data_IF_838553104365
#
_entry.id   IF_838553104365
#
_cell.length_a   1.000
_cell.length_b   1.000
_cell.length_c   1.000
_cell.angle_alpha   90.00
_cell.angle_beta   90.00
_cell.angle_gamma   90.00
#
_symmetry.space_group_name_H-M   'P 1'
#
loop_
_entity.id
_entity.type
_entity.pdbx_description
1 polymer ?
#
# COMPACT_ATOMS: atom_id res chain seq x y z
N UNK A 1 51.20 -5.08 9.34
CA UNK A 1 51.01 -6.21 10.19
C UNK A 1 49.34 -5.79 10.28
N UNK A 2 48.40 -6.75 10.41
CA UNK A 2 47.25 -7.28 9.62
C UNK A 2 46.51 -7.00 11.54
N UNK A 3 45.66 -6.16 11.97
CA UNK A 3 45.44 -5.78 12.65
C UNK A 3 44.69 -6.75 13.47
N UNK A 4 43.85 -6.71 14.92
CA UNK A 4 42.96 -7.78 15.39
C UNK A 4 41.79 -7.91 14.87
N UNK A 5 41.18 -6.64 13.74
CA UNK A 5 40.26 -6.37 13.69
C UNK A 5 39.94 -7.04 12.22
N UNK A 6 40.88 -7.00 11.19
CA UNK A 6 40.83 -7.77 10.10
C UNK A 6 40.93 -9.69 10.54
N UNK A 7 41.56 -9.97 11.69
CA UNK A 7 41.51 -11.14 12.19
C UNK A 7 40.36 -11.79 12.35
N UNK A 8 39.86 -11.08 12.67
CA UNK A 8 38.04 -11.27 13.43
C UNK A 8 37.49 -11.07 12.56
N UNK A 9 37.26 -10.21 11.82
CA UNK A 9 36.27 -10.33 10.31
C UNK A 9 36.63 -11.57 9.35
N UNK A 10 37.93 -11.98 9.08
CA UNK A 10 37.93 -13.09 8.36
C UNK A 10 37.76 -14.10 8.74
N UNK A 11 37.77 -14.38 10.24
CA UNK A 11 37.18 -15.60 10.80
C UNK A 11 35.50 -15.83 10.22
N UNK A 12 35.07 -14.37 10.59
CA UNK A 12 33.93 -14.18 10.33
C UNK A 12 33.57 -14.83 9.49
N UNK A 13 34.01 -14.40 8.14
CA UNK A 13 33.33 -14.27 6.74
C UNK A 13 33.93 -16.00 6.41
N UNK A 14 35.11 -16.47 6.48
CA UNK A 14 35.24 -17.59 6.49
C UNK A 14 34.39 -18.59 7.06
N UNK A 15 33.89 -18.18 8.55
CA UNK A 15 32.79 -18.98 9.04
C UNK A 15 31.55 -19.26 8.29
N UNK A 16 31.42 -18.37 7.21
CA UNK A 16 30.12 -18.01 6.39
C UNK A 16 29.01 -17.14 6.57
N UNK A 17 29.53 -16.02 7.78
CA UNK A 17 28.63 -15.08 8.48
C UNK A 17 28.27 -14.89 6.92
N UNK A 18 28.35 -14.22 5.92
CA UNK A 18 28.03 -13.35 4.81
C UNK A 18 27.97 -13.76 3.78
N UNK A 19 28.28 -15.67 3.11
CA UNK A 19 27.84 -16.18 2.47
C UNK A 19 26.69 -17.50 2.87
N UNK A 20 26.32 -17.39 4.07
CA UNK A 20 25.11 -18.20 4.57
C UNK A 20 24.39 -17.37 5.36
N UNK A 21 24.61 -16.93 6.45
CA UNK A 21 23.92 -16.03 7.23
C UNK A 21 22.50 -15.30 6.55
N UNK A 22 23.65 -14.18 6.09
CA UNK A 22 22.95 -13.24 5.10
C UNK A 22 22.24 -13.32 4.29
N UNK A 23 22.30 -14.11 3.14
CA UNK A 23 21.02 -14.68 2.78
C UNK A 23 19.65 -15.12 3.62
N UNK A 24 20.25 -16.25 4.17
CA UNK A 24 19.27 -16.81 5.10
C UNK A 24 18.23 -15.95 5.41
N UNK A 25 18.88 -15.14 6.34
CA UNK A 25 18.38 -13.85 7.00
C UNK A 25 16.88 -13.10 5.56
N UNK A 26 17.43 -12.71 4.63
CA UNK A 26 17.07 -11.83 3.36
C UNK A 26 15.74 -12.92 3.10
N UNK A 27 15.82 -13.94 2.81
CA UNK A 27 15.14 -14.98 2.44
C UNK A 27 13.82 -15.05 2.78
N UNK A 28 14.23 -15.38 4.72
CA UNK A 28 13.44 -15.02 5.84
C UNK A 28 12.53 -14.22 6.38
N UNK A 29 13.43 -13.01 6.24
CA UNK A 29 12.54 -11.52 6.06
C UNK A 29 11.60 -11.11 4.64
N UNK A 30 12.39 -11.73 3.66
CA UNK A 30 11.01 -11.79 2.21
C UNK A 30 9.87 -12.51 2.23
N UNK A 31 9.98 -13.84 2.86
CA UNK A 31 9.27 -14.72 2.39
C UNK A 31 8.27 -14.42 3.95
N UNK A 32 8.87 -14.04 4.83
CA UNK A 32 7.76 -13.42 5.89
C UNK A 32 7.10 -12.52 5.91
N UNK A 33 7.52 -11.94 5.07
CA UNK A 33 6.66 -10.06 4.72
C UNK A 33 5.73 -10.32 3.85
N UNK A 34 5.68 -10.63 2.72
CA UNK A 34 4.85 -11.23 2.13
C UNK A 34 3.95 -12.07 2.23
N UNK A 35 4.59 -12.95 3.36
CA UNK A 35 2.64 -13.83 4.33
C UNK A 35 2.08 -12.80 4.96
N UNK A 36 2.74 -12.03 5.60
CA UNK A 36 2.38 -11.00 6.18
C UNK A 36 1.47 -9.97 5.58
N UNK A 37 1.44 -9.15 4.78
CA UNK A 37 1.24 -8.35 3.84
C UNK A 37 -0.07 -9.29 3.04
N UNK A 38 0.48 -10.18 2.69
CA UNK A 38 -1.22 -10.92 1.94
C UNK A 38 -1.73 -12.09 2.70
N UNK A 39 -1.82 -11.81 4.35
CA UNK A 39 -2.59 -12.58 5.39
C UNK A 39 -3.00 -13.80 4.63
N UNK A 40 -1.93 -14.90 4.49
CA UNK A 40 -2.39 -16.39 4.00
C UNK A 40 -2.85 -16.64 5.16
N UNK A 41 -2.38 -17.08 5.95
CA UNK A 41 -2.99 -17.58 7.16
C UNK A 41 -4.26 -16.60 7.87
N UNK A 42 -4.34 -15.51 7.55
CA UNK A 42 -5.48 -14.96 8.26
C UNK A 42 -4.76 -13.69 8.90
N UNK A 43 -5.86 -12.68 9.41
CA UNK A 43 -5.51 -12.02 10.46
C UNK A 43 -4.95 -12.08 11.93
N UNK A 44 -3.69 -11.94 12.46
CA UNK A 44 -3.48 -12.23 13.88
C UNK A 44 -2.74 -13.60 14.20
N UNK A 45 -1.90 -14.25 12.87
CA UNK A 45 -1.45 -15.61 12.45
C UNK A 45 -0.05 -15.09 12.38
N UNK A 46 0.90 -13.84 13.27
CA UNK A 46 2.18 -13.67 12.93
C UNK A 46 2.98 -14.93 13.46
N UNK A 47 2.69 -15.73 14.43
CA UNK A 47 3.76 -16.92 14.74
C UNK A 47 3.57 -17.88 13.79
N UNK A 48 2.77 -18.22 13.05
CA UNK A 48 2.93 -19.12 11.85
C UNK A 48 3.43 -18.66 10.51
N UNK A 49 3.14 -17.24 10.53
CA UNK A 49 3.91 -17.01 9.26
C UNK A 49 5.50 -16.42 9.94
N UNK A 50 6.05 -16.73 10.74
CA UNK A 50 7.36 -16.52 11.26
C UNK A 50 8.05 -18.29 10.82
N UNK A 51 7.12 -18.74 11.59
CA UNK A 51 7.54 -20.79 11.65
C UNK A 51 7.37 -21.02 9.91
N UNK A 52 6.43 -20.59 8.83
CA UNK A 52 6.54 -20.76 7.74
C UNK A 52 7.95 -19.98 7.45
N UNK A 53 8.17 -18.98 7.21
CA UNK A 53 8.92 -18.26 6.69
C UNK A 53 10.43 -18.61 7.00
N UNK A 54 10.80 -19.36 8.92
CA UNK A 54 11.72 -19.79 8.55
C UNK A 54 12.27 -20.66 7.86
N UNK A 55 11.27 -21.96 8.09
CA UNK A 55 11.46 -22.95 7.50
C UNK A 55 11.78 -22.72 5.70
N UNK A 56 10.99 -21.93 5.36
CA UNK A 56 11.33 -21.85 3.90
C UNK A 56 13.08 -21.41 3.61
N UNK A 57 13.16 -20.08 4.37
CA UNK A 57 14.87 -20.53 4.57
C UNK A 57 15.86 -21.22 4.69
N UNK A 58 15.27 -21.86 5.93
CA UNK A 58 16.29 -23.14 5.83
C UNK A 58 16.45 -23.92 4.22
N UNK A 59 15.30 -24.59 3.75
CA UNK A 59 15.00 -25.27 2.83
C UNK A 59 16.09 -24.26 1.70
N UNK A 60 15.94 -22.73 1.56
CA UNK A 60 16.83 -22.70 0.63
C UNK A 60 17.98 -22.70 0.88
N UNK A 61 18.56 -22.75 2.51
CA UNK A 61 19.77 -22.78 2.40
C UNK A 61 20.24 -24.18 2.52
N UNK A 62 19.38 -25.22 2.69
CA UNK A 62 19.92 -26.51 2.28
C UNK A 62 20.44 -26.60 0.60
N UNK A 63 20.21 -26.09 -0.37
CA UNK A 63 20.21 -25.71 -1.23
C UNK A 63 21.70 -24.80 -1.93
N UNK A 64 22.86 -25.54 -2.69
CA UNK A 64 23.91 -24.86 -2.86
C UNK A 64 23.77 -24.07 -3.96
N UNK A 65 23.14 -24.44 -5.08
CA UNK A 65 22.67 -23.62 -6.20
C UNK A 65 21.86 -22.59 -5.92
N UNK A 66 20.81 -22.96 -5.55
CA UNK A 66 20.02 -22.17 -4.81
C UNK A 66 20.44 -20.60 -3.91
N UNK A 67 21.29 -21.40 -3.21
CA UNK A 67 22.17 -20.50 -1.93
C UNK A 67 22.93 -19.38 -2.84
N UNK A 68 23.84 -19.75 -3.99
CA UNK A 68 24.52 -19.37 -4.88
C UNK A 68 23.97 -18.12 -6.05
N UNK A 69 22.69 -18.74 -5.88
CA UNK A 69 21.04 -17.78 -6.89
C UNK A 69 20.97 -16.45 -6.18
N UNK A 70 20.22 -16.78 -4.64
CA UNK A 70 19.94 -16.20 -3.94
C UNK A 70 21.05 -14.77 -3.50
N UNK A 71 22.73 -15.35 -3.30
CA UNK A 71 23.84 -14.34 -3.22
C UNK A 71 23.91 -13.38 -4.57
N UNK A 72 24.08 -14.20 -5.48
CA UNK A 72 24.16 -13.25 -6.76
C UNK A 72 23.07 -12.29 -6.66
N UNK A 73 21.65 -12.53 -6.78
CA UNK A 73 20.49 -11.84 -6.75
C UNK A 73 20.92 -10.75 -5.75
N UNK A 74 21.11 -11.35 -4.58
CA UNK A 74 21.18 -10.22 -3.84
C UNK A 74 22.26 -8.62 -3.97
N UNK A 75 23.78 -9.46 -3.96
CA UNK A 75 24.47 -7.88 -4.75
C UNK A 75 23.81 -7.41 -5.63
N UNK A 76 23.09 -7.73 -6.42
CA UNK A 76 22.53 -7.16 -7.64
C UNK A 76 21.27 -6.30 -6.88
N UNK A 77 20.52 -6.38 -6.12
CA UNK A 77 19.67 -5.96 -5.24
C UNK A 77 19.89 -4.77 -4.86
N UNK A 78 21.42 -5.05 -3.98
CA UNK A 78 22.10 -4.13 -3.15
C UNK A 78 22.41 -3.05 -4.30
N UNK A 79 22.50 -3.09 -5.51
CA UNK A 79 23.41 -2.39 -6.70
C UNK A 79 22.35 -1.35 -6.82
N UNK A 80 21.21 -1.93 -7.29
CA UNK A 80 19.92 -1.41 -7.80
C UNK A 80 19.54 -0.44 -6.53
N UNK A 81 19.10 -0.79 -5.59
CA UNK A 81 18.89 0.12 -4.44
C UNK A 81 19.56 1.26 -4.25
N UNK A 82 21.22 1.28 -3.81
CA UNK A 82 21.92 2.23 -3.95
C UNK A 82 22.06 2.87 -5.26
N UNK A 83 22.20 2.48 -5.96
CA UNK A 83 21.80 3.31 -7.67
C UNK A 83 20.28 4.18 -7.39
N UNK A 84 18.99 3.34 -7.37
CA UNK A 84 18.08 4.29 -7.03
C UNK A 84 17.88 5.28 -6.03
N UNK A 85 18.28 4.91 -5.00
CA UNK A 85 18.35 6.20 -4.12
C UNK A 85 19.31 7.57 -4.35
N UNK A 86 20.38 7.00 -4.85
CA UNK A 86 21.39 8.16 -5.55
C UNK A 86 20.55 9.07 -6.54
N UNK A 87 19.78 8.31 -7.49
CA UNK A 87 18.91 8.66 -8.21
C UNK A 87 17.59 9.24 -7.89
N UNK A 88 17.11 9.17 -6.81
CA UNK A 88 16.17 9.71 -6.00
C UNK A 88 16.78 11.21 -5.11
N UNK A 89 17.75 10.61 -4.98
CA UNK A 89 18.79 11.87 -4.17
C UNK A 89 18.96 13.26 -5.38
N UNK A 90 19.45 13.11 -6.25
CA UNK A 90 19.65 13.73 -7.48
C UNK A 90 18.46 14.47 -7.86
N UNK A 91 17.15 13.28 -8.40
CA UNK A 91 16.03 14.17 -8.72
C UNK A 91 15.27 15.34 -7.32
N UNK A 92 15.39 14.80 -6.27
CA UNK A 92 14.91 15.76 -4.83
C UNK A 92 16.06 17.01 -5.09
N UNK A 93 17.23 16.71 -5.38
CA UNK A 93 18.22 18.15 -5.30
C UNK A 93 17.67 19.28 -6.37
N UNK A 94 16.79 18.30 -7.73
CA UNK A 94 17.29 19.10 -8.90
C UNK A 94 15.67 19.81 -8.78
N UNK A 95 14.85 19.08 -7.83
CA UNK A 95 13.57 19.57 -7.60
C UNK A 95 12.10 19.15 -8.55
N UNK A 96 12.26 18.13 -8.58
CA UNK A 96 11.53 17.49 -8.84
C UNK A 96 10.00 17.33 -8.40
N UNK A 97 9.74 17.92 -7.69
CA UNK A 97 8.15 17.90 -7.02
C UNK A 97 7.62 17.36 -7.04
N UNK A 98 6.72 17.08 -8.55
CA UNK A 98 5.64 16.89 -8.93
C UNK A 98 5.40 15.83 -10.22
N UNK A 99 6.19 15.02 -9.99
CA UNK A 99 5.90 13.43 -10.95
C UNK A 99 4.44 13.38 -11.82
N UNK A 100 3.63 14.37 -11.35
CA UNK A 100 2.14 14.08 -11.60
C UNK A 100 1.91 14.99 -13.55
N UNK A 101 2.77 15.75 -13.54
CA UNK A 101 2.34 16.98 -14.49
C UNK A 101 3.21 16.57 -15.48
N UNK A 102 4.33 16.01 -15.58
CA UNK A 102 5.35 15.81 -16.66
C UNK A 102 5.45 14.03 -16.88
N UNK A 103 4.85 13.80 -17.45
CA UNK A 103 4.68 12.03 -17.72
C UNK A 103 6.14 11.67 -18.72
N UNK A 104 6.24 12.56 -19.57
CA UNK A 104 7.98 12.40 -20.20
C UNK A 104 8.61 12.40 -19.77
N UNK A 105 8.99 13.05 -17.81
CA UNK A 105 10.53 13.05 -17.40
C UNK A 105 10.47 11.38 -16.57
N UNK A 106 9.14 11.20 -16.37
CA UNK A 106 8.86 9.90 -15.51
C UNK A 106 9.45 8.48 -16.81
N UNK A 107 9.33 8.53 -18.00
CA UNK A 107 9.94 7.78 -18.81
C UNK A 107 11.49 8.13 -18.85
N UNK A 108 11.92 9.03 -19.17
CA UNK A 108 13.04 9.41 -19.00
C UNK A 108 13.63 8.88 -17.60
N UNK A 109 13.36 9.26 -16.67
CA UNK A 109 14.31 9.11 -15.84
C UNK A 109 13.88 7.46 -15.34
N UNK A 110 12.91 6.45 -15.75
CA UNK A 110 13.27 4.95 -15.32
C UNK A 110 13.88 4.33 -16.54
N UNK A 111 14.18 5.28 -18.14
CA UNK A 111 14.96 4.34 -19.00
C UNK A 111 16.58 4.52 -18.61
N UNK A 112 16.84 6.07 -17.53
CA UNK A 112 18.04 6.38 -17.29
C UNK A 112 18.32 5.19 -16.08
N UNK A 113 17.47 4.86 -15.53
CA UNK A 113 17.60 3.96 -14.32
C UNK A 113 18.12 2.46 -14.87
N UNK A 114 16.98 1.87 -16.13
CA UNK A 114 16.94 0.91 -16.20
C UNK A 114 18.22 0.45 -17.19
N UNK A 115 18.45 1.58 -17.74
CA UNK A 115 20.07 1.51 -18.68
C UNK A 115 21.33 1.34 -18.18
N UNK A 116 21.57 2.28 -16.67
CA UNK A 116 22.50 2.52 -15.57
C UNK A 116 22.97 1.28 -15.03
N UNK A 117 21.66 0.91 -14.24
CA UNK A 117 21.32 -0.47 -13.78
C UNK A 117 21.87 -1.66 -14.69
N UNK A 118 21.75 -1.12 -16.08
CA UNK A 118 21.83 -2.04 -17.03
C UNK A 118 23.89 -2.48 -17.68
N UNK A 119 24.27 -0.90 -17.39
CA UNK A 119 25.58 -0.87 -17.84
C UNK A 119 26.60 -1.40 -16.54
N UNK A 120 25.91 -0.65 -15.42
CA UNK A 120 26.60 -1.43 -14.36
C UNK A 120 26.31 -3.44 -14.51
N UNK A 121 25.26 -3.63 -14.37
CA UNK A 121 25.41 -4.89 -14.69
C UNK A 121 26.40 -5.62 -15.75
N UNK A 122 26.65 -4.77 -17.10
CA UNK A 122 27.98 -5.32 -18.25
C UNK A 122 28.89 -5.40 -17.59
N UNK A 123 29.19 -3.93 -16.56
CA UNK A 123 30.68 -3.47 -16.36
C UNK A 123 30.82 -4.43 -15.11
N UNK A 124 30.29 -5.74 -14.69
CA UNK A 124 30.41 -6.45 -13.14
C UNK A 124 31.29 -8.21 -14.16
N UNK A 125 31.24 -7.67 -14.95
CA UNK A 125 31.60 -9.09 -16.07
C UNK A 125 31.20 -10.36 -15.35
N UNK A 126 29.94 -10.32 -15.02
CA UNK A 126 29.17 -11.44 -15.12
C UNK A 126 28.25 -11.81 -16.04
N UNK A 127 28.14 -11.11 -16.80
CA UNK A 127 27.54 -11.34 -18.35
C UNK A 127 28.44 -10.94 -19.27
N UNK A 128 29.12 -11.99 -20.22
CA UNK A 128 30.40 -11.94 -21.06
C UNK A 128 29.47 -11.08 -22.36
N UNK A 129 31.15 -10.27 -22.88
CA UNK A 129 30.31 -9.34 -23.93
C UNK A 129 29.38 -9.53 -24.80
N UNK A 130 29.43 -10.97 -25.33
CA UNK A 130 28.75 -11.75 -26.30
C UNK A 130 27.70 -11.89 -25.23
N UNK A 131 27.00 -12.49 -24.81
CA UNK A 131 25.66 -12.63 -23.54
C UNK A 131 25.17 -11.38 -23.56
N UNK A 132 25.64 -9.84 -23.28
CA UNK A 132 25.21 -8.91 -23.03
C UNK A 132 24.81 -8.43 -24.93
N UNK A 133 25.48 -8.42 -25.74
CA UNK A 133 24.80 -8.15 -27.19
C UNK A 133 23.99 -9.23 -27.73
N UNK A 134 23.98 -10.70 -26.78
CA UNK A 134 22.80 -11.61 -27.91
C UNK A 134 21.75 -11.84 -26.91
N UNK A 135 21.76 -11.28 -25.99
CA UNK A 135 20.76 -11.98 -24.95
C UNK A 135 19.99 -10.06 -24.80
N UNK A 136 20.87 -9.43 -24.69
CA UNK A 136 20.63 -8.01 -24.08
C UNK A 136 20.06 -7.01 -25.21
N UNK A 137 20.70 -6.93 -26.31
CA UNK A 137 20.53 -6.27 -27.59
C UNK A 137 19.12 -6.28 -27.64
N UNK A 138 18.61 -7.93 -28.08
CA UNK A 138 17.10 -8.26 -28.36
C UNK A 138 15.98 -7.95 -27.49
N UNK A 139 16.24 -8.12 -26.06
CA UNK A 139 15.48 -7.83 -24.80
C UNK A 139 15.44 -6.14 -24.71
N UNK A 140 15.97 -5.46 -24.80
CA UNK A 140 15.62 -3.97 -24.94
C UNK A 140 14.52 -3.56 -26.01
N UNK A 141 15.52 -4.54 -27.47
CA UNK A 141 15.08 -3.81 -28.38
C UNK A 141 13.07 -4.18 -28.77
N UNK A 142 12.68 -5.65 -27.72
CA UNK A 142 11.62 -6.13 -27.41
C UNK A 142 11.11 -5.05 -26.36
N UNK A 143 11.68 -4.82 -25.25
CA UNK A 143 11.05 -4.08 -24.31
C UNK A 143 10.65 -2.33 -24.91
N UNK A 144 11.84 -1.32 -25.76
CA UNK A 144 11.29 -0.56 -26.47
C UNK A 144 9.87 -0.55 -27.88
N UNK A 145 9.81 -1.57 -28.13
CA UNK A 145 8.71 -1.80 -29.24
C UNK A 145 7.65 -2.48 -28.45
N UNK A 146 7.94 -3.14 -27.25
CA UNK A 146 6.37 -2.94 -26.40
C UNK A 146 5.90 -1.83 -25.39
N UNK A 147 6.90 -0.80 -25.12
CA UNK A 147 6.52 -0.01 -24.45
C UNK A 147 6.16 1.78 -25.59
N UNK A 148 6.67 1.28 -26.89
CA UNK A 148 6.32 2.25 -28.08
C UNK A 148 5.24 1.50 -28.32
N UNK A 149 4.97 0.58 -28.57
CA UNK A 149 3.32 -0.19 -28.85
C UNK A 149 2.22 0.03 -28.09
N UNK A 150 2.68 -0.05 -26.53
CA UNK A 150 1.53 0.78 -25.52
C UNK A 150 1.64 1.76 -25.92
N UNK A 151 2.22 2.53 -26.02
CA UNK A 151 2.60 4.43 -26.35
C UNK A 151 1.62 4.81 -27.80
N UNK A 152 1.64 4.13 -28.55
CA UNK A 152 1.09 3.78 -29.72
C UNK A 152 -0.19 3.74 -29.28
N UNK A 153 -0.72 2.48 -28.98
CA UNK A 153 -1.79 2.13 -28.23
C UNK A 153 -2.85 3.31 -27.81
N UNK A 154 -1.75 3.98 -26.74
CA UNK A 154 -2.72 5.04 -25.63
C UNK A 154 -3.15 6.11 -26.23
N UNK A 155 -1.88 6.45 -27.53
CA UNK A 155 -2.23 7.20 -28.06
C UNK A 155 -3.83 7.36 -29.36
N UNK A 156 -3.76 6.30 -30.19
CA UNK A 156 -4.27 6.25 -30.68
C UNK A 156 -5.99 5.74 -30.28
N UNK A 157 -5.96 4.96 -29.14
CA UNK A 157 -7.20 5.40 -27.97
C UNK A 157 -7.88 6.52 -28.61
N UNK A 158 -8.94 7.07 -29.27
CA UNK A 158 -9.69 8.04 -28.80
C UNK A 158 -9.89 8.50 -27.79
N UNK A 159 -9.66 9.43 -26.99
CA UNK A 159 -10.14 9.94 -25.90
C UNK A 159 -11.69 9.28 -25.71
N UNK A 160 -12.30 8.69 -24.47
CA UNK A 160 -14.04 8.98 -25.09
C UNK A 160 -14.37 10.14 -25.10
N UNK A 161 -14.99 10.58 -25.78
CA UNK A 161 -15.83 11.98 -26.41
C UNK A 161 -16.42 11.88 -25.14
N UNK A 162 -16.21 12.91 -24.08
CA UNK A 162 -16.96 13.18 -22.65
C UNK A 162 -18.32 13.37 -23.03
N UNK A 163 -19.04 13.66 -24.34
CA UNK A 163 -20.65 13.83 -24.83
C UNK A 163 -20.86 12.40 -23.96
N UNK A 164 -20.63 11.19 -23.52
CA UNK A 164 -21.30 10.56 -22.86
C UNK A 164 -21.39 10.72 -20.84
N UNK A 165 -20.88 11.81 -20.76
CA UNK A 165 -21.00 12.81 -19.27
C UNK A 165 -22.15 13.75 -19.51
N UNK A 166 -23.13 13.99 -20.44
CA UNK A 166 -24.21 14.69 -20.85
C UNK A 166 -25.57 13.79 -20.85
N UNK A 167 -25.08 12.37 -21.01
CA UNK A 167 -26.60 11.62 -20.84
C UNK A 167 -26.62 10.71 -20.10
N UNK A 168 -25.42 10.94 -18.78
CA UNK A 168 -26.47 10.57 -17.42
C UNK A 168 -27.33 11.58 -17.42
N UNK A 169 -28.50 11.16 -16.72
CA UNK A 169 -29.23 11.96 -16.45
C UNK A 169 -28.48 12.95 -15.61
N UNK A 170 -28.95 14.05 -15.67
CA UNK A 170 -29.20 15.68 -14.50
C UNK A 170 -28.88 14.97 -13.10
N UNK A 171 -28.13 15.21 -12.07
CA UNK A 171 -28.84 14.51 -11.29
C UNK A 171 -29.50 14.93 -10.27
N UNK A 172 -30.93 14.45 -10.93
CA UNK A 172 -32.21 14.94 -10.66
C UNK A 172 -32.55 15.00 -9.60
N UNK A 173 -31.63 16.00 -8.67
CA UNK A 173 -31.85 16.68 -7.39
C UNK A 173 -31.52 15.90 -6.75
N UNK A 174 -30.28 15.09 -6.80
CA UNK A 174 -30.24 13.45 -6.13
C UNK A 174 -30.50 14.15 -4.45
N UNK A 175 -31.94 13.47 -4.10
CA UNK A 175 -32.82 13.65 -3.00
C UNK A 175 -31.25 13.94 -2.06
N UNK A 176 -31.24 14.87 -1.64
CA UNK A 176 -30.09 14.39 -0.37
C UNK A 176 -29.95 13.43 0.35
N UNK A 177 -29.77 12.25 0.36
CA UNK A 177 -30.09 11.29 1.38
C UNK A 177 -29.66 11.94 2.87
N UNK A 178 -30.83 11.94 3.82
CA UNK A 178 -30.71 12.66 4.82
C UNK A 178 -28.81 12.22 5.64
N UNK A 179 -28.73 12.82 6.08
CA UNK A 179 -27.47 12.55 7.31
C UNK A 179 -28.01 11.17 8.16
N UNK A 180 -28.97 11.32 8.71
CA UNK A 180 -29.66 10.13 9.39
C UNK A 180 -29.68 8.75 8.26
N UNK A 181 -29.97 8.59 7.01
CA UNK A 181 -30.21 7.41 6.15
C UNK A 181 -28.84 7.14 5.91
N UNK A 182 -27.81 7.54 5.34
CA UNK A 182 -26.87 7.54 5.20
C UNK A 182 -26.04 7.00 6.83
N UNK A 183 -26.34 7.16 8.18
CA UNK A 183 -25.68 6.51 8.80
C UNK A 183 -26.54 5.50 9.37
N UNK A 184 -27.49 5.17 8.72
CA UNK A 184 -28.52 4.13 8.92
C UNK A 184 -28.06 2.79 8.24
N UNK A 185 -27.25 3.28 7.14
CA UNK A 185 -26.59 2.45 6.52
C UNK A 185 -24.60 1.65 7.04
N UNK A 186 -24.64 2.15 7.98
CA UNK A 186 -23.42 1.81 8.30
C UNK A 186 -23.59 0.79 9.36
N UNK A 187 -22.79 -0.58 9.80
CA UNK A 187 -23.07 -1.86 10.41
C UNK A 187 -23.03 -1.26 11.95
N UNK A 188 -23.40 -2.15 12.84
CA UNK A 188 -23.55 -1.33 14.15
C UNK A 188 -22.25 -1.28 14.69
N UNK A 189 -21.54 -2.53 14.33
CA UNK A 189 -20.27 -2.26 15.38
C UNK A 189 -19.46 -1.22 14.80
N UNK A 190 -18.94 -0.89 13.55
CA UNK A 190 -18.57 0.12 12.97
C UNK A 190 -19.43 1.62 13.55
N UNK A 191 -20.28 1.82 14.15
CA UNK A 191 -20.87 3.24 14.46
C UNK A 191 -20.38 2.93 15.68
N UNK A 192 -20.36 1.97 16.75
CA UNK A 192 -19.76 1.70 18.02
C UNK A 192 -18.50 2.20 18.16
N UNK A 193 -17.79 1.97 17.38
CA UNK A 193 -16.22 2.33 17.19
C UNK A 193 -16.04 3.76 17.22
N UNK A 194 -16.95 4.45 15.57
CA UNK A 194 -16.92 5.93 15.79
C UNK A 194 -17.74 6.56 16.65
N UNK A 195 -18.52 5.87 17.73
CA UNK A 195 -18.63 6.87 18.54
C UNK A 195 -17.84 6.39 19.80
N UNK A 196 -17.05 5.71 19.79
CA UNK A 196 -16.35 5.53 20.66
C UNK A 196 -15.30 6.97 20.65
N UNK A 197 -14.58 7.18 19.48
CA UNK A 197 -14.13 7.96 19.21
C UNK A 197 -14.17 9.68 19.47
N UNK A 198 -15.45 9.52 19.60
CA UNK A 198 -15.71 10.92 19.73
C UNK A 198 -15.50 11.70 21.28
N UNK A 199 -15.64 13.12 21.52
CA UNK A 199 -16.01 13.45 22.73
C UNK A 199 -16.68 13.20 23.37
N UNK A 200 -16.29 13.09 25.20
CA UNK A 200 -17.06 13.06 25.81
C UNK A 200 -18.49 13.34 25.87
N UNK A 201 -18.39 14.53 25.57
CA UNK A 201 -19.51 15.37 25.60
C UNK A 201 -20.78 15.02 24.22
N UNK A 202 -19.82 14.35 23.06
CA UNK A 202 -20.73 14.28 21.95
C UNK A 202 -21.59 13.14 21.88
N UNK A 203 -20.39 11.76 22.80
CA UNK A 203 -20.86 10.51 23.56
C UNK A 203 -22.19 10.51 24.12
N UNK A 204 -22.36 11.58 25.08
CA UNK A 204 -23.58 11.68 25.88
C UNK A 204 -24.83 12.13 25.52
N UNK A 205 -24.64 12.78 24.10
CA UNK A 205 -25.66 12.99 23.38
C UNK A 205 -26.35 11.49 22.15
N UNK A 206 -25.90 11.06 21.87
CA UNK A 206 -25.77 9.48 21.16
C UNK A 206 -26.65 8.65 22.40
N UNK A 207 -26.30 8.64 23.38
CA UNK A 207 -27.16 7.73 25.04
C UNK A 207 -28.23 8.69 25.26
N UNK A 208 -28.61 9.84 25.39
CA UNK A 208 -29.22 11.10 25.83
C UNK A 208 -30.01 10.74 24.38
N UNK A 209 -30.20 10.86 23.09
CA UNK A 209 -31.21 10.19 21.97
C UNK A 209 -31.36 8.77 21.97
N UNK A 210 -30.15 7.56 22.80
CA UNK A 210 -30.90 6.42 22.12
C UNK A 210 -31.95 6.09 23.73
N UNK A 211 -31.95 7.01 24.76
CA UNK A 211 -33.11 6.82 26.26
C UNK A 211 -33.96 7.13 25.77
N UNK A 212 -34.06 8.68 24.89
CA UNK A 212 -35.36 9.45 23.91
C UNK A 212 -36.37 8.63 24.03
N UNK A 213 -35.80 7.58 22.65
CA UNK A 213 -36.51 6.61 21.79
C UNK A 213 -36.65 5.94 22.90
N UNK A 214 -36.16 5.17 23.90
CA UNK A 214 -36.73 4.18 24.52
C UNK A 214 -37.71 4.30 25.30
N UNK A 215 -37.61 5.78 25.88
CA UNK A 215 -38.48 6.53 27.15
C UNK A 215 -40.28 6.29 25.87
N UNK A 216 -40.03 7.02 24.91
CA UNK A 216 -41.52 7.06 23.69
C UNK A 216 -41.51 5.94 23.32
N UNK A 217 -41.36 4.75 23.11
CA UNK A 217 -41.62 2.99 23.03
C UNK A 217 -42.32 2.88 24.51
N UNK A 218 -41.80 3.25 25.31
CA UNK A 218 -42.49 2.28 26.91
C UNK A 218 -43.58 3.47 26.78
N UNK A 219 -43.91 4.89 26.52
CA UNK A 219 -45.05 5.62 26.61
C UNK A 219 -45.99 5.52 25.57
N UNK A 220 -45.46 4.75 24.51
CA UNK A 220 -46.62 4.43 23.63
C UNK A 220 -47.20 2.80 23.88
N UNK A 221 -46.23 1.95 24.45
CA UNK A 221 -46.78 0.80 25.08
C UNK A 221 -48.02 0.78 26.60
N UNK A 222 -47.87 2.20 26.93
CA UNK A 222 -48.82 2.30 27.85
C UNK A 222 -49.62 3.00 27.84
N UNK A 223 -49.77 3.38 26.30
CA UNK A 223 -51.26 3.98 25.56
C UNK A 223 -51.14 5.66 25.73
N UNK A 224 -49.95 6.28 26.25
CA UNK A 224 -49.18 7.59 26.19
C UNK A 224 -49.14 8.38 24.47
N UNK A 225 -48.92 9.44 24.30
CA UNK A 225 -48.69 9.78 22.94
C UNK A 225 -47.18 9.69 22.75
N UNK A 226 -47.26 9.04 21.81
CA UNK A 226 -46.26 8.31 20.81
C UNK A 226 -45.21 9.67 20.31
N UNK A 227 -45.60 11.24 20.70
CA UNK A 227 -44.83 12.00 20.16
C UNK A 227 -43.83 12.85 21.53
N UNK A 228 -42.71 12.69 20.75
CA UNK A 228 -41.66 13.52 21.57
C UNK A 228 -41.69 14.60 22.62
N UNK A 229 -41.33 14.62 24.03
CA UNK A 229 -41.87 16.09 24.67
C UNK A 229 -40.63 16.92 23.94
N UNK A 230 -41.05 18.15 24.33
CA UNK A 230 -40.29 19.54 23.90
C UNK A 230 -38.48 19.24 23.95
N UNK A 231 -38.24 18.40 25.32
CA UNK A 231 -36.94 17.86 25.89
C UNK A 231 -36.45 16.93 25.02
N UNK A 232 -37.26 16.21 24.58
CA UNK A 232 -36.57 15.01 23.63
C UNK A 232 -36.78 15.71 21.92
N UNK A 233 -37.29 16.50 21.80
CA UNK A 233 -36.87 16.93 20.49
C UNK A 233 -35.38 17.70 20.38
N UNK A 234 -35.45 18.33 21.35
CA UNK A 234 -33.93 19.19 21.10
C UNK A 234 -33.35 18.22 21.04
N UNK A 235 -32.78 17.03 21.68
CA UNK A 235 -31.97 15.92 22.20
C UNK A 235 -31.93 15.47 20.51
N UNK A 236 -32.81 15.18 20.20
CA UNK A 236 -33.19 14.34 18.57
C UNK A 236 -32.22 15.53 17.61
N UNK A 237 -32.71 16.99 17.68
CA UNK A 237 -32.21 17.87 17.01
C UNK A 237 -30.46 17.80 17.10
N UNK A 238 -30.09 18.05 18.20
CA UNK A 238 -28.54 17.59 18.77
C UNK A 238 -28.05 16.49 17.91
N UNK A 239 -28.56 15.25 18.27
CA UNK A 239 -28.36 14.31 17.50
C UNK A 239 -28.21 13.98 16.09
N UNK A 240 -29.18 14.71 15.46
CA UNK A 240 -29.26 14.71 13.83
C UNK A 240 -28.13 16.10 13.17
N UNK A 241 -27.71 16.78 14.02
CA UNK A 241 -26.58 17.93 13.90
C UNK A 241 -25.31 16.85 13.77
N UNK A 242 -25.02 16.25 15.02
CA UNK A 242 -24.01 15.47 15.04
C UNK A 242 -23.25 14.38 13.72
N UNK A 243 -24.82 13.80 13.34
CA UNK A 243 -24.79 12.99 12.47
C UNK A 243 -24.14 13.63 11.24
N UNK A 244 -24.74 14.74 11.03
CA UNK A 244 -24.06 15.55 9.85
C UNK A 244 -23.06 15.85 10.01
N UNK A 245 -22.37 16.88 10.88
CA UNK A 245 -20.65 16.12 11.19
C UNK A 245 -19.90 15.03 10.52
N UNK A 246 -20.03 14.15 12.06
CA UNK A 246 -19.74 12.79 11.41
C UNK A 246 -19.57 12.40 10.20
N UNK A 247 -20.83 12.28 9.65
CA UNK A 247 -20.83 11.93 7.82
C UNK A 247 -19.86 13.26 7.11
N UNK A 248 -19.93 14.06 7.27
CA UNK A 248 -19.05 14.91 6.47
C UNK A 248 -17.50 14.99 6.69
N UNK A 249 -17.52 14.73 8.11
CA UNK A 249 -15.65 14.62 8.68
C UNK A 249 -14.72 13.32 8.01
N UNK A 250 -15.95 12.08 7.80
CA UNK A 250 -15.71 11.03 7.69
C UNK A 250 -15.58 10.63 6.43
N UNK A 251 -16.43 11.55 5.19
CA UNK A 251 -16.48 11.55 4.06
C UNK A 251 -17.46 10.33 3.64
N UNK A 252 -18.34 9.98 4.28
CA UNK A 252 -19.51 9.03 4.03
C UNK A 252 -20.60 9.02 3.09
#
# INVERSE_FOLDING_TARGET
MPTVADSVIRVLVDFGLVDVILPFVLVFAVVFGILEQTKVFGEQRKNVNIVVALVAAMLVLASVDVLSAVNRTASFLAVVLVTGLVVMMVLGVVGVQSFEKSKPLMYVVLAVMVLGGLYILGAFEIVNRRSLTNYFLPAVLVFALFVGLVWAVLRAWPKPKQEAKKATPKPGKKGKMSARVRWSMIPEDARREIIGELPPGEQQVFLAAARASQAIQQRAQQGGSDQPTPQEQKVFDLHDKLIEKIVKEFEL
#
